data_IF_677651004551
#
_entry.id   IF_677651004551
#
_cell.length_a   1.000
_cell.length_b   1.000
_cell.length_c   1.000
_cell.angle_alpha   90.00
_cell.angle_beta   90.00
_cell.angle_gamma   90.00
#
_symmetry.space_group_name_H-M   'P 1'
#
loop_
_entity.id
_entity.type
_entity.pdbx_description
1 polymer ?
#
# COMPACT_ATOMS: atom_id res chain seq x y z
N UNK A 1 -10.04 -9.04 -1.16
CA UNK A 1 -9.64 -8.00 -2.02
C UNK A 1 -10.62 -6.78 -2.76
N UNK A 2 -10.78 -6.09 -2.19
CA UNK A 2 -11.73 -5.14 -2.71
C UNK A 2 -11.85 -4.32 -3.56
N UNK A 3 -10.71 -4.44 -4.07
CA UNK A 3 -10.46 -3.56 -5.97
C UNK A 3 -8.90 -4.09 -6.29
N UNK A 4 -9.07 -4.36 -7.41
CA UNK A 4 -7.21 -4.80 -7.84
C UNK A 4 -7.09 -4.00 -9.50
N UNK A 5 -6.39 -3.33 -9.64
CA UNK A 5 -5.97 -2.61 -10.63
C UNK A 5 -4.41 -2.65 -10.99
N UNK A 6 -3.99 -2.45 -12.30
CA UNK A 6 -2.86 -2.61 -13.17
C UNK A 6 -2.65 -1.37 -13.48
N UNK A 7 -1.40 -0.97 -12.98
CA UNK A 7 -0.82 0.44 -13.56
C UNK A 7 1.01 0.27 -14.46
N UNK A 8 1.31 0.96 -15.09
CA UNK A 8 2.46 1.02 -15.69
C UNK A 8 3.68 1.22 -14.78
N UNK A 9 4.47 0.84 -15.28
CA UNK A 9 5.68 1.47 -14.50
C UNK A 9 6.41 3.08 -14.49
N UNK A 10 5.97 3.72 -15.47
CA UNK A 10 6.36 4.79 -15.65
C UNK A 10 6.06 5.87 -14.91
N UNK A 11 6.26 6.63 -13.76
CA UNK A 11 6.13 7.49 -12.88
C UNK A 11 6.82 8.56 -13.16
N UNK A 12 7.49 9.09 -14.11
CA UNK A 12 7.97 9.77 -14.19
C UNK A 12 8.03 11.55 -14.02
N UNK A 13 5.91 11.35 -13.83
CA UNK A 13 5.80 12.75 -13.84
C UNK A 13 5.08 13.15 -12.61
N UNK A 14 5.45 12.35 -11.64
CA UNK A 14 5.70 11.96 -10.55
C UNK A 14 7.31 12.48 -9.63
N UNK A 15 8.11 12.71 -10.40
CA UNK A 15 9.26 12.83 -10.02
C UNK A 15 9.54 14.12 -8.99
N UNK A 16 9.27 15.04 -10.22
CA UNK A 16 9.38 16.65 -9.64
C UNK A 16 8.91 16.68 -8.54
N UNK A 17 7.51 16.54 -7.71
CA UNK A 17 6.95 16.50 -6.68
C UNK A 17 7.60 15.79 -5.69
N UNK A 18 7.72 14.43 -6.03
CA UNK A 18 8.82 13.46 -4.56
C UNK A 18 10.24 14.31 -4.43
N UNK A 19 10.82 15.04 -5.65
CA UNK A 19 12.37 15.58 -5.38
C UNK A 19 11.95 17.09 -4.63
N UNK A 20 10.96 17.79 -4.83
CA UNK A 20 10.88 18.91 -3.76
C UNK A 20 10.19 18.39 -2.27
N UNK A 21 9.74 17.23 -2.30
CA UNK A 21 9.04 16.94 -1.23
C UNK A 21 9.95 16.59 -0.43
N UNK A 22 11.25 15.65 -1.20
CA UNK A 22 12.58 15.55 -0.33
C UNK A 22 13.53 16.65 -0.04
N UNK A 23 13.51 17.49 -0.64
CA UNK A 23 14.55 18.99 -0.53
C UNK A 23 13.71 19.22 0.30
N UNK A 24 12.30 19.83 0.47
CA UNK A 24 12.03 20.61 1.80
C UNK A 24 11.97 20.14 3.10
N UNK A 25 12.45 18.26 2.94
CA UNK A 25 12.56 17.66 4.64
C UNK A 25 10.97 17.31 5.22
N UNK A 26 10.37 17.37 4.54
CA UNK A 26 8.95 16.79 5.07
C UNK A 26 8.90 15.63 5.36
N UNK A 27 9.81 14.71 4.92
CA UNK A 27 10.25 13.37 5.38
C UNK A 27 10.25 13.11 7.13
N UNK A 28 10.70 14.66 7.31
CA UNK A 28 11.19 14.46 9.04
C UNK A 28 12.48 13.49 9.19
N UNK A 29 12.47 13.05 10.50
CA UNK A 29 13.13 11.50 10.86
C UNK A 29 13.06 10.72 10.58
N UNK A 30 12.07 10.27 9.57
CA UNK A 30 12.08 9.21 8.44
C UNK A 30 13.35 8.87 7.36
N UNK A 31 14.42 9.16 7.98
CA UNK A 31 15.09 9.06 6.90
C UNK A 31 15.54 7.72 6.11
N UNK A 32 14.50 6.97 6.24
CA UNK A 32 14.25 5.51 4.99
C UNK A 32 13.44 6.37 3.94
N UNK A 33 13.03 7.35 4.21
CA UNK A 33 12.13 8.30 2.71
C UNK A 33 13.17 8.70 1.75
N UNK A 34 13.95 9.60 2.54
CA UNK A 34 14.91 10.03 1.41
C UNK A 34 16.15 8.74 0.89
N UNK A 35 16.36 7.91 1.38
CA UNK A 35 17.47 7.07 1.58
C UNK A 35 17.25 6.35 -0.41
N UNK A 36 16.24 5.99 -0.53
CA UNK A 36 15.82 5.13 -1.87
C UNK A 36 15.50 6.39 -2.86
N UNK A 37 15.34 8.08 -2.72
CA UNK A 37 15.41 9.31 -3.19
C UNK A 37 14.11 8.83 -4.34
N UNK A 38 14.29 9.00 -5.75
CA UNK A 38 13.98 9.28 -7.21
C UNK A 38 13.38 7.61 -7.65
N UNK A 39 14.51 6.53 -7.08
CA UNK A 39 13.94 5.11 -6.94
C UNK A 39 12.72 4.98 -6.79
N UNK A 40 11.88 5.62 -5.21
CA UNK A 40 10.11 5.71 -5.82
C UNK A 40 9.41 5.71 -6.84
N UNK A 41 9.37 6.25 -7.54
CA UNK A 41 9.00 6.51 -9.07
C UNK A 41 9.28 5.75 -10.22
N UNK A 42 10.85 5.22 -9.45
CA UNK A 42 10.81 4.30 -10.58
C UNK A 42 11.13 2.20 -10.42
N UNK A 43 9.52 1.96 -10.61
CA UNK A 43 9.39 0.55 -10.09
C UNK A 43 10.36 -0.44 -11.00
N UNK A 44 10.71 -0.25 -11.86
CA UNK A 44 11.56 -1.26 -13.00
C UNK A 44 13.40 -0.86 -12.50
N UNK A 45 13.59 0.07 -11.68
CA UNK A 45 14.79 0.26 -11.09
C UNK A 45 14.98 -0.53 -9.57
N UNK A 46 13.91 -0.64 -8.80
CA UNK A 46 13.51 -1.69 -8.22
C UNK A 46 13.50 -3.39 -7.90
N UNK A 47 13.26 -3.67 -9.01
CA UNK A 47 12.75 -4.65 -9.45
C UNK A 47 13.19 -4.89 -10.83
N UNK A 48 14.56 -5.29 -11.54
CA UNK A 48 14.81 -4.96 -12.76
C UNK A 48 13.79 -6.33 -13.87
N UNK A 49 13.23 -5.70 -14.81
CA UNK A 49 12.14 -6.14 -15.67
C UNK A 49 10.76 -6.20 -15.33
N UNK A 50 10.48 -5.59 -14.62
CA UNK A 50 9.16 -4.90 -14.10
C UNK A 50 8.54 -4.19 -14.80
N UNK A 51 7.79 -5.08 -15.64
CA UNK A 51 6.57 -4.76 -16.97
C UNK A 51 5.16 -3.49 -16.42
N UNK A 52 4.64 -4.23 -15.19
CA UNK A 52 3.38 -3.41 -14.75
C UNK A 52 3.50 -3.98 -12.96
N UNK A 53 2.78 -2.97 -12.64
CA UNK A 53 2.33 -2.95 -11.09
C UNK A 53 0.94 -3.27 -10.85
N UNK A 54 0.14 -4.40 -10.26
CA UNK A 54 -0.79 -4.93 -9.82
C UNK A 54 -0.73 -4.24 -8.13
N UNK A 55 -1.60 -3.38 -8.14
CA UNK A 55 -2.18 -2.81 -6.55
C UNK A 55 -3.04 -3.65 -6.50
N UNK A 56 -3.83 -3.58 -4.92
CA UNK A 56 -5.04 -3.99 -4.59
C UNK A 56 -5.13 -3.89 -3.36
N UNK A 57 -6.12 -3.83 -3.28
CA UNK A 57 -7.16 -2.75 -1.72
C UNK A 57 -7.69 -3.39 -1.42
N UNK A 58 -7.70 -3.75 -0.10
CA UNK A 58 -8.39 -4.49 0.82
C UNK A 58 -9.35 -3.50 2.07
N UNK A 59 -10.34 -3.25 2.27
CA UNK A 59 -11.26 -3.30 3.63
C UNK A 59 -10.75 -3.92 4.86
N UNK A 60 -10.69 -2.54 5.58
CA UNK A 60 -10.52 -3.28 7.23
C UNK A 60 -11.26 -2.84 8.24
N UNK A 61 -12.28 -2.41 7.68
CA UNK A 61 -13.96 -1.69 8.40
C UNK A 61 -14.50 -3.44 9.03
N UNK A 62 -15.06 -2.92 9.91
CA UNK A 62 -16.19 -3.65 10.44
C UNK A 62 -17.00 -3.71 9.79
N UNK A 63 -17.45 -4.62 9.33
CA UNK A 63 -18.77 -5.35 8.77
C UNK A 63 -20.39 -4.76 10.06
N UNK A 64 -20.17 -3.95 9.86
CA UNK A 64 -21.64 -3.11 10.75
C UNK A 64 -22.87 -3.16 10.23
N UNK A 65 -23.65 -3.65 10.36
CA UNK A 65 -25.08 -3.70 9.89
C UNK A 65 -26.04 -2.47 10.63
N UNK A 66 -25.45 -1.36 10.69
CA UNK A 66 -26.08 -0.36 11.33
C UNK A 66 -25.72 0.80 11.58
N UNK A 67 -23.85 0.89 10.99
CA UNK A 67 -22.99 1.97 10.95
C UNK A 67 -22.93 2.31 12.19
N UNK A 68 -23.18 1.66 13.69
CA UNK A 68 -22.34 1.86 15.08
C UNK A 68 -20.93 2.10 15.37
N UNK A 69 -20.34 1.21 14.41
CA UNK A 69 -19.03 1.36 14.91
C UNK A 69 -18.45 2.63 15.12
N UNK A 70 -18.85 3.68 14.24
CA UNK A 70 -18.53 5.26 14.63
C UNK A 70 -19.05 5.61 15.27
N UNK A 71 -19.90 5.01 16.29
CA UNK A 71 -20.54 5.71 17.56
C UNK A 71 -19.46 5.29 18.82
N UNK A 72 -19.48 3.81 18.31
CA UNK A 72 -18.77 3.01 19.20
C UNK A 72 -17.10 3.63 19.45
N UNK A 73 -16.65 4.01 18.56
CA UNK A 73 -15.20 4.63 18.11
C UNK A 73 -15.11 5.72 18.86
N UNK A 74 -15.86 6.74 18.50
CA UNK A 74 -16.58 7.99 19.29
C UNK A 74 -16.48 8.05 20.81
N UNK A 75 -17.32 7.02 21.12
CA UNK A 75 -17.40 6.79 22.65
C UNK A 75 -16.24 6.26 23.44
N UNK A 76 -15.53 5.61 22.64
CA UNK A 76 -14.01 5.01 23.06
C UNK A 76 -13.20 5.57 22.98
N UNK A 77 -13.31 6.96 22.41
CA UNK A 77 -12.11 8.10 21.97
C UNK A 77 -12.71 8.84 23.43
N UNK A 78 -13.42 9.21 23.97
CA UNK A 78 -14.23 10.04 24.41
C UNK A 78 -14.00 9.63 26.55
N UNK A 79 -13.80 8.24 26.34
CA UNK A 79 -13.57 7.29 27.72
C UNK A 79 -11.85 7.50 27.89
N UNK A 80 -11.53 8.23 29.26
CA UNK A 80 -10.21 8.61 29.30
C UNK A 80 -9.56 7.36 30.23
N UNK A 81 -10.13 6.66 30.34
CA UNK A 81 -9.73 5.09 30.68
C UNK A 81 -9.48 3.53 29.93
N UNK A 82 -10.07 4.24 28.46
CA UNK A 82 -9.93 3.24 27.49
C UNK A 82 -8.50 3.85 26.55
N UNK A 83 -7.78 3.19 25.96
CA UNK A 83 -6.74 3.16 25.20
C UNK A 83 -7.25 2.29 23.47
N UNK A 84 -7.06 3.58 22.90
CA UNK A 84 -7.79 3.31 21.57
C UNK A 84 -6.58 2.83 20.36
N UNK A 85 -6.81 1.94 19.79
CA UNK A 85 -6.07 0.91 18.97
C UNK A 85 -6.79 1.63 17.26
N UNK A 86 -6.30 2.14 16.57
CA UNK A 86 -6.31 2.56 15.21
C UNK A 86 -7.13 0.88 14.65
N UNK A 87 -8.16 0.82 13.52
CA UNK A 87 -8.99 0.00 13.78
C UNK A 87 -8.18 -1.72 12.61
N UNK A 88 -7.51 -0.35 11.62
CA UNK A 88 -6.53 -0.98 10.99
C UNK A 88 -5.62 -2.14 11.22
N UNK A 89 -5.20 -1.58 12.39
CA UNK A 89 -4.00 -2.28 13.34
C UNK A 89 -4.24 -3.38 14.42
N UNK A 90 -5.92 -3.84 14.67
CA UNK A 90 -6.46 -4.32 15.03
C UNK A 90 -6.77 -5.51 14.84
N UNK A 91 -6.48 -6.73 15.28
CA UNK A 91 -6.44 -8.24 15.12
C UNK A 91 -5.46 -8.86 14.38
N UNK A 92 -5.38 -9.89 13.20
CA UNK A 92 -4.19 -10.11 12.46
C UNK A 92 -3.30 -9.22 12.12
N UNK A 93 -1.88 -9.23 12.09
CA UNK A 93 -0.83 -8.54 11.42
C UNK A 93 -1.54 -8.84 10.02
N UNK A 94 -1.64 -6.91 9.46
CA UNK A 94 -2.59 -7.13 7.86
C UNK A 94 -0.94 -7.29 7.00
N UNK A 95 -0.09 -6.91 7.47
CA UNK A 95 1.36 -7.23 6.32
C UNK A 95 1.38 -8.92 6.10
N UNK A 96 1.21 -9.49 6.68
CA UNK A 96 1.32 -11.28 6.78
C UNK A 96 -0.02 -11.32 6.28
N UNK A 97 -1.30 -10.77 6.39
CA UNK A 97 -2.51 -11.02 5.54
C UNK A 97 -2.56 -10.78 4.14
N UNK A 98 -2.35 -9.56 3.92
CA UNK A 98 -1.94 -9.02 2.77
C UNK A 98 -1.07 -10.11 1.73
N UNK A 99 0.51 -9.74 2.28
CA UNK A 99 1.06 -10.23 1.55
C UNK A 99 1.05 -11.84 1.13
N UNK A 100 0.34 -12.53 2.08
CA UNK A 100 -0.46 -14.32 1.93
C UNK A 100 -1.24 -14.18 0.93
N UNK A 101 -2.17 -12.63 0.59
CA UNK A 101 -2.89 -12.83 -0.17
C UNK A 101 -3.05 -12.41 -1.41
N UNK A 102 -1.52 -11.65 -1.51
CA UNK A 102 -1.64 -11.18 -3.28
C UNK A 102 -0.46 -12.18 -3.71
N UNK A 103 0.46 -13.29 -2.87
CA UNK A 103 1.05 -13.91 -3.06
C UNK A 103 0.00 -15.00 -4.06
N UNK A 104 -0.98 -15.72 -3.18
CA UNK A 104 -2.18 -16.49 -3.70
C UNK A 104 -2.23 -15.66 -5.12
N UNK A 105 -2.56 -14.53 -5.22
CA UNK A 105 -3.18 -13.45 -6.43
C UNK A 105 -2.05 -13.85 -7.55
N UNK A 106 -0.63 -13.74 -7.43
CA UNK A 106 -0.01 -14.07 -8.53
C UNK A 106 0.66 -15.65 -8.73
N UNK A 107 -0.13 -16.40 -7.91
CA UNK A 107 0.26 -17.73 -7.90
C UNK A 107 -0.63 -18.12 -8.89
N UNK A 108 -1.97 -17.82 -8.99
CA UNK A 108 -3.19 -17.83 -9.25
C UNK A 108 -3.26 -17.17 -11.19
N UNK A 109 -2.80 -15.87 -10.81
CA UNK A 109 -2.48 -15.62 -12.44
C UNK A 109 -1.31 -16.07 -13.47
N UNK A 110 -0.10 -16.84 -12.59
CA UNK A 110 0.60 -17.77 -13.24
C UNK A 110 0.06 -19.29 -13.62
N UNK A 111 -0.97 -19.75 -13.20
CA UNK A 111 -1.45 -20.79 -13.75
C UNK A 111 -2.34 -20.23 -15.07
N UNK A 112 -3.29 -18.95 -15.04
CA UNK A 112 -4.00 -18.76 -16.35
C UNK A 112 -2.85 -18.27 -17.37
N UNK A 113 -1.83 -17.24 -16.92
CA UNK A 113 -0.75 -16.91 -18.56
C UNK A 113 0.14 -16.93 -18.50
N UNK A 114 0.78 -18.81 -17.51
CA UNK A 114 2.07 -18.60 -17.53
C UNK A 114 2.98 -18.76 -16.73
N UNK A 115 4.19 -18.80 -16.48
CA UNK A 115 4.88 -18.59 -15.23
C UNK A 115 5.56 -17.16 -15.56
N UNK A 116 5.62 -16.57 -14.87
CA UNK A 116 6.36 -15.32 -14.69
C UNK A 116 7.13 -14.45 -13.23
N UNK A 117 8.33 -13.85 -13.44
CA UNK A 117 8.73 -12.97 -11.92
C UNK A 117 7.87 -11.93 -11.20
N UNK A 118 7.44 -12.50 -10.44
CA UNK A 118 7.22 -11.60 -9.27
C UNK A 118 7.26 -11.01 -8.29
N UNK A 119 7.38 -9.95 -7.42
CA UNK A 119 7.18 -9.75 -6.32
C UNK A 119 6.62 -8.57 -5.52
N UNK A 120 6.23 -9.45 -4.19
CA UNK A 120 4.67 -9.25 -3.28
C UNK A 120 5.29 -8.25 -2.66
N UNK A 121 4.95 -6.65 -1.97
CA UNK A 121 5.10 -5.79 -1.46
C UNK A 121 3.45 -5.64 -0.46
N UNK A 122 3.66 -5.14 1.10
CA UNK A 122 2.69 -4.41 1.56
C UNK A 122 3.38 -3.52 2.18
N UNK A 123 3.65 -2.05 2.21
CA UNK A 123 4.48 -1.03 3.54
C UNK A 123 5.52 -1.16 3.24
N UNK A 124 6.15 -2.21 2.80
CA UNK A 124 7.72 -2.15 2.91
C UNK A 124 8.60 -2.45 1.78
N UNK A 125 8.00 -1.67 0.28
CA UNK A 125 8.37 -1.47 -0.62
C UNK A 125 8.97 0.21 -1.13
N UNK A 126 9.96 0.48 -1.26
CA UNK A 126 10.08 2.26 -1.83
C UNK A 126 9.39 2.61 -3.10
N UNK A 127 8.27 1.95 -3.27
CA UNK A 127 7.14 2.75 -4.19
C UNK A 127 6.27 3.76 -4.05
N UNK A 128 5.63 4.15 -5.06
CA UNK A 128 4.55 5.78 -4.90
C UNK A 128 3.56 4.79 -4.77
N UNK A 129 3.12 4.17 -4.03
CA UNK A 129 2.02 3.28 -3.69
C UNK A 129 0.49 4.09 -4.32
N UNK A 130 0.31 5.15 -3.57
CA UNK A 130 -0.61 5.97 -4.06
C UNK A 130 -0.79 6.38 -5.64
N UNK A 131 0.22 6.85 -6.19
CA UNK A 131 0.66 7.30 -7.44
C UNK A 131 0.19 5.99 -7.88
N UNK A 132 0.38 4.71 -7.96
CA UNK A 132 0.41 3.64 -8.49
C UNK A 132 -1.16 3.03 -8.93
N UNK A 133 -1.64 3.29 -7.27
CA UNK A 133 -3.16 2.76 -7.30
C UNK A 133 -4.01 4.03 -7.94
N UNK A 134 -3.55 5.23 -8.36
CA UNK A 134 -4.69 6.27 -9.07
C UNK A 134 -4.51 5.98 -10.54
N UNK A 135 -3.10 5.38 -10.86
CA UNK A 135 -2.98 4.98 -11.84
C UNK A 135 -4.22 3.98 -13.18
N UNK A 136 -3.57 2.56 -11.48
CA UNK A 136 -4.58 1.70 -11.77
C UNK A 136 -6.29 1.20 -11.66
N UNK A 137 -6.46 2.78 -11.33
CA UNK A 137 -8.19 3.09 -11.29
C UNK A 137 -8.65 2.69 -10.09
#
# INVERSE_FOLDING_TARGET
>A
MSQIGVAGVDLAAAEPGLAAWLAAGFHGSMHYMARHGLKRARPAELVPGTASVITARMDYLPRDEGGRWIDDEEAALADPRRAVVSVYARGRDYHKVLRSRLQRLAERLATEVGPFGHRVFTDSAPVLEVELATRAG
#
